data_IF_049068664338
#
_entry.id   IF_049068664338
#
_cell.length_a   1.000
_cell.length_b   1.000
_cell.length_c   1.000
_cell.angle_alpha   90.00
_cell.angle_beta   90.00
_cell.angle_gamma   90.00
#
_symmetry.space_group_name_H-M   'P 1'
#
loop_
_entity.id
_entity.type
_entity.pdbx_description
1 polymer ?
#
# COMPACT_ATOMS: atom_id res chain seq x y z
N UNK A 1 -1.23 -3.73 15.49
CA UNK A 1 -1.88 -3.98 16.75
C UNK A 1 -2.35 -5.90 16.48
N UNK A 2 -1.84 -6.51 17.48
CA UNK A 2 -2.28 -8.12 16.91
C UNK A 2 -3.52 -8.11 18.36
N UNK A 3 -4.36 -8.74 17.72
CA UNK A 3 -5.50 -8.63 18.61
C UNK A 3 -5.75 -9.83 19.06
N UNK A 4 -5.74 -10.67 20.23
CA UNK A 4 -6.34 -11.94 20.54
C UNK A 4 -7.75 -12.08 21.78
N UNK A 5 -8.81 -12.33 21.33
CA UNK A 5 -9.56 -11.89 21.62
C UNK A 5 -10.10 -11.75 23.52
N UNK A 6 -10.00 -11.02 24.31
CA UNK A 6 -10.54 -11.21 25.61
C UNK A 6 -11.32 -9.79 25.95
N UNK A 7 -12.00 -10.09 26.34
CA UNK A 7 -13.55 -8.93 26.71
C UNK A 7 -13.30 -7.71 27.69
N UNK A 8 -14.21 -6.89 26.95
CA UNK A 8 -14.69 -5.78 27.93
C UNK A 8 -13.66 -4.53 27.78
N UNK A 9 -12.04 -4.74 28.05
CA UNK A 9 -11.17 -3.24 27.95
C UNK A 9 -10.80 -3.04 26.42
N UNK A 10 -10.94 -4.03 25.66
CA UNK A 10 -10.61 -4.13 24.15
C UNK A 10 -11.94 -3.44 23.16
N UNK A 11 -12.76 -4.15 23.75
CA UNK A 11 -14.38 -3.40 23.05
C UNK A 11 -14.59 -2.64 23.25
N UNK A 12 -14.01 -1.68 24.07
CA UNK A 12 -13.67 -0.09 24.42
C UNK A 12 -12.73 0.50 23.74
N UNK A 13 -11.77 0.24 23.51
CA UNK A 13 -10.19 1.12 22.73
C UNK A 13 -10.89 0.38 21.31
N UNK A 14 -11.06 -0.30 20.93
CA UNK A 14 -11.72 -0.48 19.78
C UNK A 14 -13.28 0.14 19.06
N UNK A 15 -14.15 0.03 20.14
CA UNK A 15 -14.97 1.06 19.58
C UNK A 15 -14.27 2.71 19.23
N UNK A 16 -13.69 2.90 20.65
CA UNK A 16 -12.92 4.18 20.46
C UNK A 16 -12.11 4.46 19.11
N UNK A 17 -11.43 3.32 18.83
CA UNK A 17 -10.67 3.74 17.37
C UNK A 17 -10.90 3.83 16.27
N UNK A 18 -12.26 3.35 16.46
CA UNK A 18 -13.53 3.21 15.21
C UNK A 18 -14.19 4.71 15.04
N UNK A 19 -14.55 5.33 16.18
CA UNK A 19 -15.29 6.56 16.49
C UNK A 19 -14.23 7.82 16.07
N UNK A 20 -12.61 7.19 16.16
CA UNK A 20 -11.67 8.57 15.79
C UNK A 20 -11.57 8.02 14.08
N UNK A 21 -11.12 7.10 13.51
CA UNK A 21 -11.67 6.74 12.82
C UNK A 21 -12.37 7.95 11.83
N UNK A 22 -13.63 7.89 12.04
CA UNK A 22 -15.00 8.02 11.67
C UNK A 22 -15.21 9.79 11.59
N UNK A 23 -14.44 10.30 12.79
CA UNK A 23 -14.30 11.43 12.85
C UNK A 23 -13.41 12.39 11.98
N UNK A 24 -12.34 11.64 11.65
CA UNK A 24 -11.13 12.18 11.10
C UNK A 24 -11.37 12.27 9.63
N UNK A 25 -12.05 11.07 9.29
CA UNK A 25 -12.39 10.81 7.68
C UNK A 25 -13.90 11.91 7.45
N UNK A 26 -14.74 12.10 8.33
CA UNK A 26 -15.60 13.00 7.62
C UNK A 26 -15.30 14.03 7.94
N UNK A 27 -14.22 14.83 9.04
CA UNK A 27 -13.66 15.89 9.09
C UNK A 27 -13.12 16.59 7.49
N UNK A 28 -12.16 15.68 6.92
CA UNK A 28 -11.68 15.79 5.46
C UNK A 28 -12.34 15.51 4.79
N UNK A 29 -13.46 15.05 4.54
CA UNK A 29 -14.36 14.36 3.45
C UNK A 29 -15.32 15.89 3.45
N UNK A 30 -15.41 16.48 4.55
CA UNK A 30 -16.95 17.56 4.45
C UNK A 30 -15.98 18.79 4.46
N UNK A 31 -14.22 18.81 4.26
CA UNK A 31 -13.31 19.97 3.48
C UNK A 31 -13.82 20.16 2.05
N UNK A 32 -13.47 18.78 1.71
CA UNK A 32 -14.10 18.29 0.28
C UNK A 32 -14.80 18.31 -0.54
N UNK A 33 -16.57 18.58 0.50
CA UNK A 33 -17.60 18.88 -0.42
C UNK A 33 -18.48 20.25 0.10
N UNK A 34 -19.19 20.14 -1.18
CA UNK A 34 -20.03 21.41 -1.31
C UNK A 34 -20.89 21.22 -0.57
N UNK A 35 -21.83 22.02 -0.37
CA UNK A 35 -23.13 22.03 0.70
C UNK A 35 -24.22 20.99 0.23
N UNK A 36 -24.83 20.85 -0.72
CA UNK A 36 -25.08 19.86 -1.25
C UNK A 36 -24.85 18.34 -1.43
N UNK A 37 -23.47 18.48 -1.52
CA UNK A 37 -22.78 16.85 -1.31
C UNK A 37 -23.27 16.61 0.10
N UNK A 38 -22.52 17.45 0.93
CA UNK A 38 -22.31 17.33 2.45
C UNK A 38 -24.00 16.82 2.49
N UNK A 39 -25.08 18.03 2.48
CA UNK A 39 -26.02 17.25 2.82
C UNK A 39 -26.64 15.95 2.57
N UNK A 40 -26.33 15.46 1.37
CA UNK A 40 -26.84 14.47 0.77
C UNK A 40 -25.99 13.12 1.66
N UNK A 41 -24.90 13.28 2.13
CA UNK A 41 -23.91 12.22 2.76
C UNK A 41 -24.62 12.30 4.27
N UNK A 42 -24.58 13.53 4.89
CA UNK A 42 -25.38 13.36 6.24
C UNK A 42 -26.79 12.79 6.35
N UNK A 43 -27.39 13.04 5.30
CA UNK A 43 -28.83 12.01 4.95
C UNK A 43 -28.80 10.52 5.11
N UNK A 44 -27.57 10.22 4.26
CA UNK A 44 -27.65 8.75 4.42
C UNK A 44 -26.35 8.25 5.43
N UNK A 45 -26.06 8.60 6.70
CA UNK A 45 -25.33 8.56 7.40
C UNK A 45 -26.42 8.39 8.80
N UNK A 46 -27.61 8.39 8.55
CA UNK A 46 -28.32 7.93 9.33
C UNK A 46 -29.49 7.33 8.38
N UNK A 47 -29.49 6.67 7.87
CA UNK A 47 -30.31 5.68 7.04
C UNK A 47 -29.96 4.27 7.65
N UNK A 48 -30.83 2.99 7.60
CA UNK A 48 -30.58 1.57 7.65
C UNK A 48 -29.62 1.43 6.67
N UNK A 49 -28.81 0.19 6.91
CA UNK A 49 -28.11 -0.36 5.91
C UNK A 49 -27.69 -0.81 4.55
N UNK A 50 -29.41 -1.08 4.73
CA UNK A 50 -29.65 -1.72 2.80
C UNK A 50 -29.63 0.01 2.17
N UNK A 51 -30.42 1.12 3.08
CA UNK A 51 -29.85 2.58 2.29
C UNK A 51 -28.73 2.98 2.12
N UNK A 52 -28.03 2.70 3.10
CA UNK A 52 -26.61 3.00 3.03
C UNK A 52 -25.57 2.20 1.94
N UNK A 53 -25.90 0.87 1.91
CA UNK A 53 -25.79 -0.04 0.79
C UNK A 53 -26.20 0.62 -0.69
N UNK A 54 -26.75 1.25 -0.93
CA UNK A 54 -27.65 1.81 -2.21
C UNK A 54 -27.19 2.84 -2.49
N UNK A 55 -26.45 3.92 -1.13
CA UNK A 55 -26.46 5.28 -1.39
C UNK A 55 -24.64 5.02 -1.53
N UNK A 56 -23.94 4.13 -1.41
CA UNK A 56 -22.58 3.11 -1.61
C UNK A 56 -22.86 3.34 -3.54
N UNK A 57 -23.49 2.79 -3.62
CA UNK A 57 -23.67 2.43 -5.42
C UNK A 57 -23.78 3.41 -6.15
N UNK A 58 -24.64 3.92 -5.58
CA UNK A 58 -25.33 5.32 -6.11
C UNK A 58 -24.52 6.56 -5.91
N UNK A 59 -23.58 6.76 -5.29
CA UNK A 59 -22.75 7.81 -4.58
C UNK A 59 -22.05 9.25 -5.91
N UNK A 60 -21.87 8.03 -7.31
CA UNK A 60 -21.54 8.99 -8.54
C UNK A 60 -22.69 10.33 -8.82
N UNK A 61 -24.15 9.39 -8.54
CA UNK A 61 -24.74 10.65 -8.87
C UNK A 61 -24.95 11.83 -8.20
N UNK A 62 -24.67 11.89 -6.50
CA UNK A 62 -24.68 13.35 -6.01
C UNK A 62 -23.26 13.55 -5.08
N UNK A 63 -22.36 13.19 -6.08
CA UNK A 63 -20.98 13.30 -5.31
C UNK A 63 -20.14 13.25 -6.50
N UNK A 64 -19.62 14.78 -6.82
CA UNK A 64 -18.48 15.11 -7.69
C UNK A 64 -17.11 14.44 -7.82
N UNK A 65 -17.01 14.25 -9.45
CA UNK A 65 -16.07 13.22 -9.68
C UNK A 65 -14.58 14.39 -9.30
N UNK A 66 -14.33 15.30 -8.80
CA UNK A 66 -12.84 15.94 -8.51
C UNK A 66 -12.21 14.78 -7.51
N UNK A 67 -10.75 15.08 -7.38
CA UNK A 67 -9.49 14.72 -6.85
C UNK A 67 -9.48 14.58 -5.75
N UNK A 68 -9.85 14.36 -4.55
CA UNK A 68 -9.19 14.95 -3.22
C UNK A 68 -7.47 15.37 -3.24
N UNK A 69 -7.06 16.23 -2.86
CA UNK A 69 -5.45 16.54 -2.39
C UNK A 69 -5.19 17.37 -1.47
N UNK A 70 -4.34 16.28 -0.85
CA UNK A 70 -3.52 17.06 0.39
C UNK A 70 -1.95 16.75 0.59
N UNK A 71 -1.42 17.53 1.44
CA UNK A 71 0.19 17.54 1.74
C UNK A 71 0.51 16.23 2.50
N UNK A 72 0.33 15.08 2.15
CA UNK A 72 0.65 14.05 2.78
C UNK A 72 2.07 13.98 3.81
N UNK A 73 3.34 14.81 3.61
CA UNK A 73 4.27 14.98 4.29
C UNK A 73 3.49 16.05 5.23
N UNK A 74 2.70 17.01 5.28
CA UNK A 74 1.88 17.92 6.39
C UNK A 74 1.16 16.91 7.37
N UNK A 75 0.24 16.29 6.41
CA UNK A 75 -0.78 15.82 6.99
C UNK A 75 -0.50 14.14 7.22
N UNK A 76 0.95 13.67 7.63
CA UNK A 76 1.30 12.57 7.67
C UNK A 76 0.84 11.42 7.90
N UNK A 77 -0.57 11.83 8.43
CA UNK A 77 -1.32 10.59 9.14
C UNK A 77 -3.15 11.48 9.11
N UNK A 78 -3.87 11.07 7.77
CA UNK A 78 -5.24 11.61 7.87
C UNK A 78 -6.26 10.94 9.05
N UNK A 79 -5.57 9.25 9.64
CA UNK A 79 -5.74 8.71 10.41
C UNK A 79 -4.94 8.56 11.45
N UNK A 80 -4.66 9.24 12.78
CA UNK A 80 -3.93 9.51 13.33
C UNK A 80 -3.31 7.96 14.16
N UNK A 81 -3.99 6.87 14.01
CA UNK A 81 -3.70 5.50 15.20
C UNK A 81 -3.69 4.19 13.53
N UNK A 82 -3.79 5.29 12.04
CA UNK A 82 -3.59 4.07 11.66
C UNK A 82 -2.48 4.74 10.15
N UNK A 83 -0.90 4.39 10.80
CA UNK A 83 0.22 4.80 9.81
C UNK A 83 -0.10 4.16 8.32
N UNK A 84 0.06 5.24 7.66
CA UNK A 84 0.23 4.18 5.49
C UNK A 84 -0.84 4.42 5.31
N UNK A 85 -2.09 4.92 6.00
CA UNK A 85 -3.32 5.02 5.22
C UNK A 85 -3.40 6.23 4.12
N UNK A 86 -3.52 6.56 3.19
CA UNK A 86 -3.65 7.67 2.46
C UNK A 86 -4.89 7.59 1.27
N UNK A 87 -5.52 9.10 1.32
CA UNK A 87 -6.72 9.22 0.23
C UNK A 87 -6.41 10.12 -1.28
N UNK A 88 -5.34 11.25 -0.82
CA UNK A 88 -4.39 11.48 -1.50
C UNK A 88 -4.62 11.34 -3.09
N UNK A 89 -5.48 12.07 -3.78
CA UNK A 89 -5.50 11.93 -5.37
C UNK A 89 -7.10 10.96 -5.79
N UNK A 90 -7.35 10.30 -4.38
CA UNK A 90 -8.71 9.73 -4.82
C UNK A 90 -9.63 10.33 -5.40
N UNK A 91 -10.97 9.70 -5.96
CA UNK A 91 -11.62 10.39 -6.35
C UNK A 91 -13.17 10.69 -5.35
N UNK A 92 -13.25 11.69 -4.71
CA UNK A 92 -14.46 11.96 -4.09
C UNK A 92 -15.38 11.33 -3.83
N UNK A 93 -15.77 10.75 -5.04
CA UNK A 93 -16.52 9.58 -4.83
C UNK A 93 -16.09 8.55 -4.34
N UNK A 94 -15.10 8.08 -4.22
CA UNK A 94 -14.30 6.81 -3.79
C UNK A 94 -13.99 7.20 -1.86
N UNK A 95 -14.06 8.29 -1.90
CA UNK A 95 -13.42 8.97 -0.06
C UNK A 95 -14.82 8.61 0.07
N UNK A 96 -16.34 9.18 -0.19
CA UNK A 96 -17.50 9.37 0.43
C UNK A 96 -17.93 7.69 0.33
N UNK A 97 -17.71 6.71 -0.40
CA UNK A 97 -18.08 5.43 -0.43
C UNK A 97 -17.32 5.21 0.51
N UNK A 98 -16.57 4.82 0.75
CA UNK A 98 -15.21 4.44 2.13
C UNK A 98 -16.14 4.78 3.03
N UNK A 99 -16.03 6.30 3.75
CA UNK A 99 -17.18 6.94 4.21
C UNK A 99 -18.51 6.18 4.63
N UNK A 100 -19.39 5.58 3.33
CA UNK A 100 -20.73 5.28 4.08
C UNK A 100 -20.39 4.04 4.23
N UNK A 101 -19.16 2.79 4.33
CA UNK A 101 -18.91 1.71 4.43
C UNK A 101 -18.69 2.23 5.87
N UNK A 102 -18.23 2.98 6.53
CA UNK A 102 -17.91 3.09 7.93
C UNK A 102 -18.83 3.31 9.24
N UNK A 103 -20.39 3.72 8.23
CA UNK A 103 -21.35 4.15 9.15
C UNK A 103 -22.82 1.84 8.92
N UNK A 104 -21.57 1.27 8.11
CA UNK A 104 -22.40 0.04 8.32
C UNK A 104 -22.23 -0.58 9.90
N UNK A 105 -21.45 0.05 10.66
CA UNK A 105 -21.24 -0.69 11.95
C UNK A 105 -21.47 -0.97 13.07
N UNK A 106 -23.12 -0.08 12.98
CA UNK A 106 -23.65 -0.33 13.82
C UNK A 106 -24.66 -1.86 13.76
N UNK A 107 -23.99 -2.69 12.70
CA UNK A 107 -25.01 -3.99 12.53
C UNK A 107 -24.48 -4.96 13.85
N UNK A 108 -24.93 -6.00 14.01
CA UNK A 108 -23.95 -7.53 14.21
C UNK A 108 -23.08 -7.60 13.76
N UNK A 109 -22.00 -8.29 14.29
CA UNK A 109 -20.94 -8.65 13.67
C UNK A 109 -21.11 -9.59 12.00
N UNK A 110 -21.88 -10.62 12.34
CA UNK A 110 -22.07 -11.26 11.22
C UNK A 110 -22.66 -10.86 10.03
N UNK A 111 -23.58 -9.67 10.20
CA UNK A 111 -24.47 -8.74 9.36
C UNK A 111 -23.69 -7.99 8.65
N UNK A 112 -22.73 -7.33 9.65
CA UNK A 112 -21.54 -6.20 8.81
C UNK A 112 -20.97 -6.95 8.03
N UNK A 113 -20.62 -8.50 8.33
CA UNK A 113 -19.73 -9.17 7.77
C UNK A 113 -20.42 -9.22 6.00
N UNK A 114 -21.98 -10.15 6.00
CA UNK A 114 -22.30 -10.14 5.05
C UNK A 114 -22.92 -8.93 4.28
N UNK A 115 -23.34 -7.48 4.91
CA UNK A 115 -23.16 -6.56 4.11
C UNK A 115 -22.13 -6.20 3.46
N UNK A 116 -20.94 -5.88 3.80
CA UNK A 116 -19.87 -5.91 2.80
C UNK A 116 -19.44 -7.01 2.01
N UNK A 117 -19.53 -8.49 2.16
CA UNK A 117 -19.15 -9.49 1.17
C UNK A 117 -20.33 -9.10 -0.20
N UNK A 118 -22.21 -9.21 0.52
CA UNK A 118 -22.73 -8.63 -0.71
C UNK A 118 -22.29 -7.52 -1.23
N UNK A 119 -21.97 -6.45 -1.33
CA UNK A 119 -21.17 -5.18 -1.96
C UNK A 119 -19.66 -5.94 -2.51
N UNK A 120 -19.25 -6.71 -2.09
CA UNK A 120 -17.80 -7.48 -3.11
C UNK A 120 -18.61 -8.05 -4.13
N UNK A 121 -19.18 -9.03 -3.59
CA UNK A 121 -19.96 -10.06 -5.00
C UNK A 121 -20.63 -9.30 -6.12
N UNK A 122 -21.19 -8.09 -5.85
CA UNK A 122 -22.07 -7.25 -7.25
C UNK A 122 -21.47 -6.37 -7.10
N UNK A 123 -20.44 -5.47 -7.17
CA UNK A 123 -19.43 -4.22 -7.49
C UNK A 123 -19.31 -4.26 -8.29
N UNK A 124 -19.44 -2.84 -9.29
CA UNK A 124 -18.56 -2.60 -10.21
C UNK A 124 -16.69 -2.58 -10.03
N UNK A 125 -16.42 -1.60 -11.23
CA UNK A 125 -14.93 -2.07 -10.64
C UNK A 125 -14.55 -0.20 -9.89
N UNK A 126 -15.25 0.78 -10.64
CA UNK A 126 -15.10 1.74 -9.40
C UNK A 126 -15.50 1.49 -7.51
N UNK A 127 -16.35 0.56 -7.42
CA UNK A 127 -17.19 0.38 -6.22
C UNK A 127 -15.76 -0.83 -5.13
N UNK A 128 -15.57 -1.90 -6.36
CA UNK A 128 -14.56 -2.79 -5.71
C UNK A 128 -12.78 -1.75 -5.47
N UNK A 129 -12.93 -0.72 -6.03
CA UNK A 129 -11.70 0.09 -6.17
C UNK A 129 -12.08 0.67 -4.15
N UNK A 130 -13.45 1.05 -3.90
CA UNK A 130 -13.26 1.88 -2.89
C UNK A 130 -13.45 0.59 -1.42
N UNK A 131 -14.30 -0.66 -2.27
CA UNK A 131 -14.05 -1.17 -1.10
C UNK A 131 -13.01 -1.85 -0.61
N UNK A 132 -11.87 -2.45 -1.74
CA UNK A 132 -10.37 -2.78 -1.22
C UNK A 132 -9.53 -1.53 -0.44
N UNK A 133 -10.03 -0.18 -1.19
CA UNK A 133 -9.52 0.99 -0.30
C UNK A 133 -9.67 0.98 1.16
N UNK A 134 -10.97 0.57 1.51
CA UNK A 134 -11.51 0.48 2.62
C UNK A 134 -11.46 -0.67 3.95
N UNK A 135 -10.81 -1.40 3.51
CA UNK A 135 -10.11 -2.84 4.36
C UNK A 135 -9.47 -2.02 5.71
N UNK A 136 -8.02 -1.41 5.29
CA UNK A 136 -7.51 -1.06 6.16
C UNK A 136 -8.46 -0.35 7.72
N UNK A 137 -9.42 0.34 6.73
CA UNK A 137 -10.56 0.99 7.88
C UNK A 137 -11.52 0.35 8.46
N UNK A 138 -11.91 -0.99 7.86
CA UNK A 138 -12.86 -1.86 8.28
C UNK A 138 -12.56 -2.15 9.40
N UNK A 139 -13.40 -2.61 9.91
CA UNK A 139 -13.86 -3.58 11.33
C UNK A 139 -13.21 -5.45 10.92
N UNK A 140 -12.67 -6.07 11.91
CA UNK A 140 -12.58 -7.57 11.74
C UNK A 140 -11.60 -7.79 10.88
N UNK A 141 -10.24 -7.30 10.48
CA UNK A 141 -9.56 -7.59 9.57
C UNK A 141 -9.36 -8.51 9.07
N UNK A 142 -9.17 -9.87 9.60
CA UNK A 142 -8.67 -11.15 9.14
C UNK A 142 -9.54 -11.42 8.55
N UNK A 143 -11.18 -11.62 8.72
CA UNK A 143 -12.35 -11.96 7.59
C UNK A 143 -12.02 -11.18 6.14
N UNK A 144 -11.70 -10.06 6.05
CA UNK A 144 -11.05 -9.64 4.72
C UNK A 144 -9.94 -10.26 4.18
N UNK A 145 -9.30 -10.72 4.81
CA UNK A 145 -7.99 -11.77 3.89
C UNK A 145 -8.05 -12.22 2.55
N UNK A 146 -9.27 -13.24 2.86
CA UNK A 146 -9.36 -13.65 1.32
C UNK A 146 -9.85 -12.98 -0.24
N UNK A 147 -10.86 -12.13 0.43
CA UNK A 147 -10.52 -10.92 -0.56
C UNK A 147 -9.45 -10.30 -1.07
N UNK A 148 -8.67 -9.45 0.33
CA UNK A 148 -7.58 -8.82 0.11
C UNK A 148 -6.88 -9.83 -1.09
N UNK A 149 -6.44 -10.97 -0.86
CA UNK A 149 -5.93 -12.10 -1.66
C UNK A 149 -6.20 -12.42 -2.74
N UNK A 150 -7.46 -11.98 -2.95
CA UNK A 150 -7.93 -12.42 -4.47
C UNK A 150 -7.89 -11.54 -5.35
N UNK A 151 -7.81 -9.83 -4.80
CA UNK A 151 -7.16 -8.85 -5.27
C UNK A 151 -6.06 -8.59 -6.48
N UNK A 152 -5.06 -9.51 -4.94
CA UNK A 152 -3.55 -9.82 -6.08
C UNK A 152 -3.95 -10.46 -6.59
N UNK A 153 -4.61 -11.72 -7.31
CA UNK A 153 -4.26 -12.28 -8.71
C UNK A 153 -5.33 -11.96 -9.21
N UNK A 154 -6.23 -11.13 -8.95
CA UNK A 154 -6.98 -10.60 -10.29
C UNK A 154 -5.97 -9.57 -11.41
N UNK A 155 -7.03 -9.80 -12.36
CA UNK A 155 -6.03 -9.21 -13.38
C UNK A 155 -6.51 -7.81 -13.53
N UNK A 156 -6.83 -7.27 -12.98
CA UNK A 156 -8.12 -5.38 -12.35
C UNK A 156 -6.92 -4.73 -12.21
N UNK A 157 -6.10 -3.85 -12.81
CA UNK A 157 -4.95 -2.97 -12.34
C UNK A 157 -5.52 -1.96 -11.41
N UNK A 158 -6.66 -1.17 -11.68
CA UNK A 158 -7.12 -0.38 -10.51
C UNK A 158 -7.43 -1.04 -9.14
N UNK A 159 -7.78 -2.47 -9.27
CA UNK A 159 -8.29 -3.07 -7.67
C UNK A 159 -6.92 -3.54 -7.27
N UNK A 160 -6.11 -4.05 -7.94
CA UNK A 160 -4.42 -4.06 -7.54
C UNK A 160 -3.62 -3.00 -6.98
N UNK A 161 -4.11 -2.19 -7.75
CA UNK A 161 -3.45 -0.79 -6.98
C UNK A 161 -4.51 -0.64 -5.49
N UNK A 162 -5.77 -0.53 -5.26
CA UNK A 162 -6.14 -0.01 -4.55
C UNK A 162 -5.92 -1.02 -3.29
N UNK A 163 -5.19 -2.10 -3.27
CA UNK A 163 -4.69 -3.05 -2.18
C UNK A 163 -3.21 -2.72 -2.27
N UNK A 164 -2.41 -2.24 -3.20
CA UNK A 164 -1.27 -3.16 -3.07
C UNK A 164 0.16 -1.38 -2.99
N UNK A 165 -0.82 0.12 -3.05
CA UNK A 165 -0.26 1.00 -3.35
C UNK A 165 -1.10 1.85 -2.80
N UNK A 166 -0.44 2.19 -1.65
CA UNK A 166 -0.88 3.64 -0.07
C UNK A 166 -1.55 3.05 0.79
N UNK A 167 -1.63 1.74 0.59
CA UNK A 167 -2.69 0.97 1.42
C UNK A 167 -2.16 0.07 2.39
N UNK A 168 -2.00 0.20 3.84
CA UNK A 168 -1.33 -0.76 4.58
C UNK A 168 -1.91 -2.05 5.16
N UNK A 169 -3.20 -2.36 4.63
CA UNK A 169 -3.43 -3.51 4.76
C UNK A 169 -2.66 -4.73 4.65
N UNK A 170 -1.56 -4.76 3.03
CA UNK A 170 -1.11 -6.02 3.38
C UNK A 170 0.06 -6.09 4.03
N UNK A 171 0.57 -5.33 4.66
CA UNK A 171 1.46 -5.28 5.67
C UNK A 171 1.46 -5.71 6.99
N UNK A 172 -0.22 -5.28 7.36
CA UNK A 172 -0.17 -5.65 8.58
C UNK A 172 -1.05 -6.99 8.38
N UNK A 173 -1.62 -7.49 7.83
CA UNK A 173 -1.98 -8.94 7.98
C UNK A 173 -1.85 -9.90 6.57
N UNK A 174 -1.37 -9.56 5.78
CA UNK A 174 -0.67 -10.51 5.05
C UNK A 174 0.01 -11.54 5.20
N UNK A 175 0.17 -12.81 4.98
CA UNK A 175 0.57 -13.94 5.06
C UNK A 175 2.27 -13.29 4.04
N UNK A 176 3.29 -13.96 4.29
CA UNK A 176 4.62 -13.85 3.86
C UNK A 176 4.43 -13.93 2.40
N UNK A 177 4.07 -15.32 1.53
CA UNK A 177 3.71 -15.70 0.44
C UNK A 177 2.80 -14.53 0.01
N UNK A 178 1.76 -13.88 0.32
CA UNK A 178 0.29 -13.33 -0.35
C UNK A 178 1.44 -12.24 -0.50
N UNK A 179 2.09 -11.62 0.65
CA UNK A 179 2.91 -10.57 0.57
C UNK A 179 4.13 -10.58 -0.62
N UNK A 180 4.91 -11.51 -0.96
CA UNK A 180 5.70 -12.14 -1.85
C UNK A 180 5.12 -11.83 -3.37
N UNK A 181 4.11 -12.57 -3.75
CA UNK A 181 3.41 -12.12 -4.57
C UNK A 181 3.00 -10.82 -4.79
N UNK A 182 2.25 -9.73 -3.73
CA UNK A 182 1.70 -8.98 -4.16
C UNK A 182 2.94 -7.74 -4.72
N UNK A 183 4.23 -8.17 -3.99
CA UNK A 183 5.97 -6.98 -4.10
C UNK A 183 5.88 -7.08 -5.65
N UNK A 184 6.17 -9.09 -5.96
CA UNK A 184 6.43 -8.85 -7.45
C UNK A 184 5.89 -8.97 -8.45
N UNK A 185 4.63 -9.22 -8.06
CA UNK A 185 3.19 -8.39 -8.81
C UNK A 185 3.36 -6.90 -9.33
N UNK A 186 3.73 -6.11 -8.22
CA UNK A 186 4.20 -4.82 -8.58
C UNK A 186 5.29 -4.01 -9.14
N UNK A 187 6.16 -5.21 -9.23
CA UNK A 187 7.30 -5.14 -10.25
C UNK A 187 7.17 -5.36 -11.71
N UNK A 188 6.45 -6.55 -11.86
CA UNK A 188 5.96 -7.23 -12.85
C UNK A 188 5.23 -6.16 -13.91
N UNK A 189 4.49 -5.37 -13.22
CA UNK A 189 3.23 -4.07 -13.20
C UNK A 189 3.66 -2.85 -14.18
N UNK A 190 5.10 -2.73 -13.59
CA UNK A 190 5.86 -1.74 -13.84
C UNK A 190 5.92 -0.91 -12.87
N UNK A 191 4.93 -0.84 -11.51
CA UNK A 191 4.31 0.14 -10.75
C UNK A 191 5.33 0.39 -9.66
N UNK A 192 5.04 1.31 -9.10
CA UNK A 192 6.01 2.49 -8.17
C UNK A 192 6.17 1.42 -6.71
N UNK A 193 7.53 0.92 -6.67
CA UNK A 193 7.07 -0.10 -5.15
C UNK A 193 7.41 0.46 -4.32
N UNK A 194 8.05 1.60 -3.92
CA UNK A 194 7.87 2.41 -2.71
C UNK A 194 6.67 3.01 -2.20
N UNK A 195 5.85 2.94 -3.09
CA UNK A 195 4.48 3.53 -2.88
C UNK A 195 3.37 1.87 -2.23
N UNK A 196 4.45 0.88 -2.15
CA UNK A 196 3.97 -0.36 -0.52
C UNK A 196 4.43 0.26 0.56
N UNK A 197 3.43 0.38 1.12
CA UNK A 197 3.39 0.72 2.39
C UNK A 197 4.25 -0.12 3.51
N UNK A 198 4.96 -0.40 4.29
CA UNK A 198 5.77 -1.27 4.72
C UNK A 198 6.94 -1.92 3.88
N UNK A 199 7.12 -1.85 2.52
CA UNK A 199 8.29 -2.36 1.77
C UNK A 199 8.99 -2.19 2.59
N UNK A 200 10.16 -1.76 3.81
CA UNK A 200 11.40 -2.29 3.89
C UNK A 200 11.26 -2.68 5.43
N UNK A 201 10.23 -2.65 6.04
CA UNK A 201 9.61 -3.89 7.32
C UNK A 201 9.61 -5.64 7.11
N UNK A 202 9.15 -5.70 5.74
CA UNK A 202 8.49 -6.68 5.17
C UNK A 202 9.64 -7.37 4.46
N UNK A 203 10.49 -6.57 4.00
CA UNK A 203 11.51 -7.42 3.31
C UNK A 203 11.91 -8.83 4.02
N UNK A 204 12.05 -9.91 3.01
CA UNK A 204 12.43 -11.37 3.84
C UNK A 204 12.94 -11.47 2.49
N UNK A 205 14.15 -13.01 3.05
CA UNK A 205 14.69 -14.01 2.13
C UNK A 205 14.47 -14.38 0.65
N UNK A 206 13.02 -14.79 1.28
CA UNK A 206 11.98 -15.63 -0.28
C UNK A 206 12.19 -14.69 -1.14
N UNK A 207 11.36 -13.49 -0.82
CA UNK A 207 11.13 -12.15 -1.78
C UNK A 207 12.38 -12.29 -2.26
N UNK A 208 13.58 -11.74 -1.56
CA UNK A 208 15.19 -11.75 -2.20
C UNK A 208 15.58 -12.24 -3.24
N UNK A 209 15.00 -14.04 -3.18
CA UNK A 209 15.61 -14.94 -3.63
C UNK A 209 14.73 -15.06 -5.12
N UNK A 210 13.69 -14.72 -5.21
CA UNK A 210 12.37 -14.57 -6.06
C UNK A 210 12.87 -13.28 -7.26
N UNK A 211 13.12 -12.21 -6.36
CA UNK A 211 13.76 -10.72 -7.16
C UNK A 211 14.66 -11.30 -8.24
N UNK A 212 16.34 -11.76 -7.28
CA UNK A 212 17.39 -12.20 -7.89
C UNK A 212 17.00 -12.66 -8.93
N UNK A 213 16.59 -13.69 -8.69
CA UNK A 213 16.05 -14.62 -9.86
C UNK A 213 15.03 -13.73 -11.52
N UNK A 214 14.47 -13.01 -10.61
CA UNK A 214 13.52 -12.05 -11.73
C UNK A 214 14.71 -10.82 -12.81
N UNK A 215 15.67 -10.54 -11.42
CA UNK A 215 16.87 -9.75 -12.23
C UNK A 215 17.97 -10.55 -13.04
N UNK A 216 17.91 -11.80 -12.32
CA UNK A 216 18.94 -12.48 -13.54
C UNK A 216 18.35 -13.29 -14.68
N UNK A 217 17.23 -13.45 -15.10
CA UNK A 217 16.28 -13.52 -16.43
C UNK A 217 16.24 -12.72 -16.96
N UNK A 218 15.80 -10.81 -16.55
CA UNK A 218 15.98 -10.01 -17.30
C UNK A 218 17.22 -9.51 -17.61
N UNK A 219 18.48 -9.75 -17.29
CA UNK A 219 19.74 -9.05 -17.52
C UNK A 219 20.04 -10.10 -18.92
N UNK A 220 19.56 -11.44 -18.41
CA UNK A 220 19.91 -12.87 -19.52
C UNK A 220 19.14 -12.31 -21.21
N UNK A 221 18.16 -11.90 -20.86
CA UNK A 221 17.52 -11.26 -21.97
C UNK A 221 17.83 -9.62 -22.25
N UNK A 222 18.83 -9.25 -22.11
CA UNK A 222 18.80 -7.56 -22.15
C UNK A 222 18.13 -7.12 -22.24
N UNK A 223 17.41 -7.02 -21.23
CA UNK A 223 16.33 -5.86 -20.58
C UNK A 223 16.32 -5.35 -18.97
N UNK A 224 16.60 -3.97 -19.57
CA UNK A 224 16.45 -3.33 -18.19
C UNK A 224 15.64 -3.81 -17.04
N UNK A 225 16.60 -3.57 -16.10
CA UNK A 225 15.79 -3.43 -14.83
C UNK A 225 15.96 -2.54 -14.22
N UNK A 226 14.52 -2.26 -13.74
CA UNK A 226 14.76 -0.61 -12.54
C UNK A 226 15.24 -0.78 -11.57
N UNK A 227 16.20 0.16 -11.23
CA UNK A 227 17.03 0.34 -10.36
C UNK A 227 16.83 0.37 -8.64
N UNK A 228 15.38 0.95 -8.44
CA UNK A 228 15.01 0.47 -6.96
C UNK A 228 14.43 -1.00 -7.36
N UNK A 229 14.29 -1.89 -7.95
CA UNK A 229 14.03 -3.26 -7.10
C UNK A 229 14.97 -4.19 -6.63
N UNK A 230 16.61 -3.70 -6.78
CA UNK A 230 17.50 -3.76 -5.87
C UNK A 230 17.28 -3.95 -4.53
N UNK A 231 16.67 -2.32 -3.76
CA UNK A 231 16.30 -2.71 -2.57
C UNK A 231 15.81 -3.82 -1.60
N UNK A 232 15.43 -4.53 -2.52
CA UNK A 232 14.67 -6.02 -2.07
C UNK A 232 15.75 -6.92 -1.68
N UNK A 233 17.01 -6.97 -2.46
CA UNK A 233 17.87 -7.91 -2.23
C UNK A 233 19.18 -7.14 -1.29
N UNK A 234 19.51 -6.21 -1.08
CA UNK A 234 20.28 -5.42 -0.42
C UNK A 234 20.31 -6.67 1.00
N UNK A 235 19.53 -6.35 2.03
CA UNK A 235 19.73 -7.49 3.51
C UNK A 235 20.03 -8.75 3.05
N UNK A 236 19.56 -9.47 2.29
CA UNK A 236 19.22 -10.98 1.83
C UNK A 236 20.45 -11.16 1.07
N UNK A 237 22.00 -10.13 0.56
CA UNK A 237 22.41 -10.97 -0.66
C UNK A 237 23.02 -12.15 -0.35
N UNK A 238 23.72 -12.76 -1.81
CA UNK A 238 24.28 -14.49 -1.20
C UNK A 238 25.56 -14.18 -2.00
N UNK A 239 26.29 -14.95 -2.35
CA UNK A 239 27.45 -14.98 -2.95
C UNK A 239 27.27 -14.71 -4.55
N UNK A 240 26.25 -15.64 -5.37
CA UNK A 240 25.77 -15.43 -6.51
C UNK A 240 24.91 -13.88 -7.19
N UNK A 241 24.93 -12.90 -5.79
CA UNK A 241 24.79 -11.15 -5.95
C UNK A 241 26.17 -11.21 -6.62
N UNK A 242 27.31 -11.57 -5.94
CA UNK A 242 28.46 -10.91 -6.34
C UNK A 242 28.65 -10.19 -7.40
N UNK A 243 28.84 -11.48 -8.35
CA UNK A 243 29.67 -10.97 -9.79
C UNK A 243 28.36 -9.96 -10.63
N UNK A 244 26.88 -9.95 -10.28
CA UNK A 244 26.02 -9.58 -10.79
C UNK A 244 26.75 -7.73 -10.12
N UNK A 245 26.62 -7.36 -8.75
CA UNK A 245 26.91 -5.92 -8.17
C UNK A 245 28.54 -5.65 -8.92
N UNK A 246 29.55 -6.69 -9.53
CA UNK A 246 30.70 -5.77 -9.94
C UNK A 246 30.42 -5.99 -11.46
N UNK A 247 29.25 -6.48 -11.98
CA UNK A 247 28.66 -5.62 -13.08
C UNK A 247 27.88 -4.47 -13.22
N UNK A 248 27.01 -4.09 -12.28
CA UNK A 248 26.40 -2.97 -12.18
C UNK A 248 27.49 -1.74 -11.79
N UNK A 249 28.38 -2.17 -11.51
CA UNK A 249 29.56 -0.92 -10.51
C UNK A 249 30.34 -0.24 -12.32
N UNK A 250 30.49 -1.73 -12.78
CA UNK A 250 30.99 -1.16 -14.33
C UNK A 250 29.84 -0.67 -15.39
N UNK A 251 28.84 -0.49 -14.95
CA UNK A 251 27.87 0.13 -15.95
C UNK A 251 28.22 1.63 -16.19
N UNK A 252 27.29 1.77 -17.51
CA UNK A 252 27.58 3.12 -17.81
C UNK A 252 26.47 4.36 -17.36
N UNK A 253 25.42 3.29 -16.86
CA UNK A 253 24.08 4.02 -16.61
C UNK A 253 24.25 4.06 -14.78
N UNK A 254 24.03 5.55 -14.48
CA UNK A 254 24.62 6.37 -13.18
C UNK A 254 23.45 5.54 -11.96
N UNK A 255 22.21 5.55 -12.19
CA UNK A 255 21.38 4.38 -11.31
C UNK A 255 21.80 3.10 -11.03
N UNK A 256 22.41 2.51 -12.01
CA UNK A 256 22.61 1.02 -11.80
C UNK A 256 24.47 0.83 -10.63
N UNK A 257 25.04 2.43 -10.88
CA UNK A 257 25.61 2.17 -10.03
C UNK A 257 25.62 2.14 -9.09
N UNK A 258 24.41 3.79 -8.92
CA UNK A 258 24.46 4.17 -7.74
C UNK A 258 23.32 2.87 -6.74
N UNK A 259 22.37 1.82 -7.43
CA UNK A 259 21.83 0.83 -6.70
C UNK A 259 22.73 0.07 -6.02
N UNK A 260 23.59 -0.52 -7.07
CA UNK A 260 24.69 -1.75 -6.01
C UNK A 260 25.78 -1.01 -5.22
N UNK A 261 26.07 0.54 -5.28
CA UNK A 261 26.24 0.95 -3.95
C UNK A 261 24.97 0.57 -2.54
N UNK A 262 24.14 0.82 -3.00
CA UNK A 262 23.00 0.67 -1.89
C UNK A 262 23.19 -0.61 -1.10
N UNK A 263 22.82 -1.59 -2.18
CA UNK A 263 23.40 -2.74 -2.33
C UNK A 263 24.59 -3.50 -1.11
N UNK A 264 25.37 -3.13 -1.44
CA UNK A 264 26.58 -3.54 -0.81
C UNK A 264 26.47 -2.62 0.54
N UNK A 265 25.83 -1.56 1.11
CA UNK A 265 25.89 -0.41 1.57
C UNK A 265 24.85 -1.08 2.67
N UNK A 266 23.71 -1.41 2.44
CA UNK A 266 22.81 -2.33 3.54
C UNK A 266 23.20 -3.81 3.85
N UNK A 267 24.29 -4.51 3.02
CA UNK A 267 24.51 -5.71 3.55
C UNK A 267 25.05 -5.43 4.61
N UNK A 268 25.41 -7.02 5.32
CA UNK A 268 25.54 -7.32 6.65
C UNK A 268 26.93 -8.31 6.11
N UNK A 269 27.31 -8.84 5.05
CA UNK A 269 28.39 -9.44 4.30
C UNK A 269 29.58 -8.13 4.35
N UNK A 270 30.43 -8.99 4.96
CA UNK A 270 32.24 -8.19 4.69
C UNK A 270 32.51 -8.07 3.17
N UNK A 271 32.10 -8.98 2.44
CA UNK A 271 32.43 -8.98 1.08
C UNK A 271 32.17 -7.61 0.28
N UNK A 272 30.64 -7.63 0.47
CA UNK A 272 29.62 -6.54 -0.13
C UNK A 272 30.38 -5.27 0.61
N UNK A 273 31.05 -5.40 1.02
CA UNK A 273 31.49 -3.94 2.13
C UNK A 273 32.31 -3.57 1.57
N UNK A 274 33.53 -4.41 1.27
CA UNK A 274 34.74 -4.39 0.95
C UNK A 274 34.62 -4.15 -1.01
N UNK A 275 33.66 -4.71 -1.33
CA UNK A 275 33.53 -4.48 -2.68
C UNK A 275 33.11 -2.83 -2.67
N UNK A 276 32.00 -2.36 -1.92
CA UNK A 276 31.73 -0.97 -2.00
C UNK A 276 32.82 0.48 -1.70
N UNK A 277 33.98 0.00 -0.72
CA UNK A 277 34.97 0.34 -0.59
C UNK A 277 36.30 0.78 -1.79
N UNK A 278 36.22 -0.04 -2.93
CA UNK A 278 36.67 0.48 -4.12
C UNK A 278 36.24 1.86 -5.11
N UNK A 279 34.96 2.43 -4.27
CA UNK A 279 34.06 3.47 -4.74
C UNK A 279 33.89 4.43 -3.56
N UNK A 280 34.60 5.21 -3.24
CA UNK A 280 34.97 5.83 -2.22
C UNK A 280 33.34 6.92 -2.41
N UNK A 281 33.73 7.48 -3.21
CA UNK A 281 32.84 8.93 -3.47
C UNK A 281 31.58 8.62 -3.14
N UNK A 282 30.92 7.03 -3.91
CA UNK A 282 29.52 6.86 -3.34
C UNK A 282 29.29 6.37 -2.07
N UNK A 283 30.21 5.67 -1.44
CA UNK A 283 30.52 5.63 -0.04
C UNK A 283 30.38 6.68 0.91
N UNK A 284 30.57 7.85 0.51
CA UNK A 284 30.11 9.37 0.84
C UNK A 284 29.23 9.58 0.93
N UNK A 285 29.01 9.55 -0.29
CA UNK A 285 27.45 10.16 -0.73
C UNK A 285 26.45 9.54 -0.03
N UNK A 286 26.76 8.06 -0.11
CA UNK A 286 25.35 7.56 1.21
C UNK A 286 25.68 7.51 2.39
N UNK A 287 26.71 7.86 3.39
CA UNK A 287 27.05 8.51 4.17
C UNK A 287 26.36 9.60 5.02
N UNK A 288 26.61 10.41 3.98
CA UNK A 288 26.51 11.93 3.92
C UNK A 288 24.24 12.01 3.92
N UNK A 289 23.95 11.17 3.57
CA UNK A 289 22.71 11.26 2.76
C UNK A 289 22.12 11.74 1.68
N UNK A 290 23.21 12.09 0.55
CA UNK A 290 23.45 12.30 -0.38
C UNK A 290 22.24 11.07 -1.46
N UNK A 291 22.71 10.37 -1.01
CA UNK A 291 22.66 9.15 -2.01
C UNK A 291 21.49 7.89 -1.04
N UNK A 292 20.22 7.63 -1.21
CA UNK A 292 19.64 6.70 -0.80
C UNK A 292 18.39 5.89 -1.57
N UNK A 293 17.21 5.34 -1.59
CA UNK A 293 16.76 4.52 -2.74
C UNK A 293 15.24 5.51 -2.84
N UNK A 294 15.15 6.70 -2.36
CA UNK A 294 14.34 7.82 -2.68
C UNK A 294 14.78 8.39 -3.95
N UNK A 295 15.86 8.23 -4.28
CA UNK A 295 16.55 8.75 -5.45
C UNK A 295 16.48 7.94 -6.57
N UNK A 296 16.27 6.80 -5.75
CA UNK A 296 16.11 5.95 -7.10
C UNK A 296 14.64 5.46 -7.86
N UNK A 297 13.72 6.11 -6.78
CA UNK A 297 12.33 5.60 -6.96
C UNK A 297 11.91 6.35 -8.54
N UNK A 298 11.78 5.31 -9.45
CA UNK A 298 10.64 5.44 -10.56
C UNK A 298 9.45 6.02 -10.21
N UNK A 299 8.58 7.50 -10.67
CA UNK A 299 7.66 7.59 -11.02
C UNK A 299 7.40 7.24 -12.32
N UNK A 300 6.69 6.14 -13.07
CA UNK A 300 6.22 5.85 -14.06
C UNK A 300 5.46 7.09 -14.46
N UNK A 301 5.55 8.27 -15.73
CA UNK A 301 4.14 8.95 -16.28
C UNK A 301 3.20 8.44 -16.45
#
# INVERSE_FOLDING_TARGET
MIYDGKHTTEDFQYQFLMENILTNLTQFLFEETSVAERAWLEVQAQSNALELMTAFVAAPRFISKKNVTYDSQVRENLISHLPGFQADGWNLVRLSRVWLLLHLESEPKEQFIKNIETLFDTAELNELVALYSALPLLPYPWEWLARATDAVRSNMGFVFDAISLKNPYPELYFPEAAWNQLVLKTIFNGKPIHWIYGLERRKNKELSISIFDFISERYAAGRKVPAQVWRLVGSFVEESTYPKLVQLFASKEKEEREAAALVCFESKNPQFRSLLSKYPELELSIQNGDLDWSKLESISE
#
